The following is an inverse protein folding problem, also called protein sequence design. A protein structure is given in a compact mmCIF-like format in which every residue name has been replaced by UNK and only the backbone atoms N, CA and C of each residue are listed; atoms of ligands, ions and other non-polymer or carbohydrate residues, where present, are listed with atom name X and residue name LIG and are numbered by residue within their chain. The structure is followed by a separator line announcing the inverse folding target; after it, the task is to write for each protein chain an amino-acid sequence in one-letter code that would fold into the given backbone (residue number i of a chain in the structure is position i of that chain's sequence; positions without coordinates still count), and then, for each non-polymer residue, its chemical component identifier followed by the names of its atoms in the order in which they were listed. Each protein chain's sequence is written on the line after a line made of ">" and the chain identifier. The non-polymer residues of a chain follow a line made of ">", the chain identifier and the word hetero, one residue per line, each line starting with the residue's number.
data_IF_853574182366
#
_entry.id   IF_853574182366
#
_cell.length_a   1.000
_cell.length_b   1.000
_cell.length_c   1.000
_cell.angle_alpha   90.00
_cell.angle_beta   90.00
_cell.angle_gamma   90.00
#
_symmetry.space_group_name_H-M   'P 1'
#
loop_
_entity.id
_entity.type
_entity.pdbx_description
1 polymer ?
#
# COMPACT_ATOMS: atom_id res chain seq x y z
N UNK A 1 -58.40 -45.30 -2.99
CA UNK A 1 -59.54 -45.41 -3.51
C UNK A 1 -60.68 -44.26 -3.32
N UNK A 2 -61.20 -43.29 -3.73
CA UNK A 2 -61.20 -43.48 -5.45
C UNK A 2 -61.12 -41.87 -6.12
N UNK A 3 -60.54 -41.90 -7.33
CA UNK A 3 -60.94 -41.06 -8.51
C UNK A 3 -62.01 -41.01 -8.79
N UNK A 4 -62.33 -39.66 -9.57
CA UNK A 4 -62.34 -40.19 -11.13
C UNK A 4 -62.16 -38.40 -11.49
N UNK A 5 -60.89 -38.30 -12.66
CA UNK A 5 -61.19 -38.22 -13.98
C UNK A 5 -62.56 -37.31 -14.70
N UNK A 6 -61.57 -36.36 -15.51
CA UNK A 6 -62.35 -35.62 -16.58
C UNK A 6 -61.87 -34.19 -17.21
N UNK A 7 -60.81 -35.15 -18.29
CA UNK A 7 -60.17 -34.07 -19.21
C UNK A 7 -60.52 -33.03 -20.43
N UNK A 8 -59.71 -32.09 -20.38
CA UNK A 8 -59.46 -31.68 -21.66
C UNK A 8 -58.56 -29.96 -21.40
N UNK A 9 -57.65 -30.20 -22.08
CA UNK A 9 -56.74 -29.23 -22.88
C UNK A 9 -56.75 -28.96 -24.08
N UNK A 10 -56.44 -27.73 -24.74
CA UNK A 10 -55.65 -26.41 -24.38
C UNK A 10 -55.66 -25.33 -25.52
N UNK A 11 -55.69 -24.08 -25.33
CA UNK A 11 -54.94 -23.23 -26.17
C UNK A 11 -54.28 -21.73 -25.87
N UNK A 12 -53.31 -21.77 -25.44
CA UNK A 12 -52.42 -20.52 -26.25
C UNK A 12 -52.86 -19.21 -26.20
N UNK A 13 -52.41 -17.85 -25.34
CA UNK A 13 -51.89 -17.02 -25.88
C UNK A 13 -50.75 -16.22 -25.06
N UNK A 14 -49.98 -15.29 -25.30
CA UNK A 14 -48.55 -14.39 -25.01
C UNK A 14 -48.56 -13.69 -24.11
N UNK A 15 -47.81 -13.01 -22.66
CA UNK A 15 -47.67 -12.75 -21.99
C UNK A 15 -46.20 -11.57 -22.69
N UNK A 16 -46.48 -10.05 -23.08
CA UNK A 16 -46.03 -9.12 -23.72
C UNK A 16 -45.21 -8.49 -22.09
N UNK A 17 -43.70 -8.92 -22.78
CA UNK A 17 -42.89 -8.08 -21.89
C UNK A 17 -42.66 -6.33 -22.64
N UNK A 18 -43.34 -6.03 -21.11
CA UNK A 18 -42.75 -4.10 -21.44
C UNK A 18 -41.84 -3.56 -20.95
N UNK A 19 -40.66 -3.42 -21.41
CA UNK A 19 -39.35 -2.59 -21.61
C UNK A 19 -39.57 -1.50 -20.70
N UNK A 20 -39.19 -1.50 -19.49
CA UNK A 20 -39.12 0.24 -18.70
C UNK A 20 -37.50 0.48 -19.04
N UNK A 21 -37.87 1.64 -19.94
CA UNK A 21 -36.61 2.60 -20.50
C UNK A 21 -36.80 3.71 -18.79
N UNK A 22 -35.39 3.48 -18.23
CA UNK A 22 -34.67 4.24 -17.23
C UNK A 22 -34.09 5.67 -18.16
N UNK A 23 -34.93 6.33 -17.92
CA UNK A 23 -34.19 8.17 -18.49
C UNK A 23 -33.36 8.49 -17.26
N UNK A 24 -32.14 9.24 -17.71
CA UNK A 24 -31.44 10.04 -16.67
C UNK A 24 -31.45 11.02 -16.53
N UNK A 25 -31.48 11.02 -15.43
CA UNK A 25 -31.75 12.62 -14.45
C UNK A 25 -30.39 13.19 -14.30
N UNK A 26 -29.89 13.94 -15.04
CA UNK A 26 -28.51 14.54 -14.40
C UNK A 26 -29.60 15.93 -13.80
N UNK A 27 -28.89 15.81 -12.35
CA UNK A 27 -29.53 17.06 -12.07
C UNK A 27 -27.92 18.22 -11.69
N UNK A 28 -28.09 19.50 -12.66
CA UNK A 28 -27.29 20.47 -12.84
C UNK A 28 -27.39 21.64 -11.16
N UNK A 29 -26.54 21.58 -10.61
CA UNK A 29 -26.86 22.42 -9.24
C UNK A 29 -25.03 23.52 -9.74
N UNK A 30 -26.33 24.47 -9.91
CA UNK A 30 -25.84 26.03 -10.23
C UNK A 30 -26.48 27.56 -9.22
N UNK A 31 -24.92 27.95 -8.70
CA UNK A 31 -25.35 29.22 -7.76
C UNK A 31 -26.39 29.25 -6.72
N UNK A 32 -25.72 29.42 -6.13
CA UNK A 32 -26.00 30.88 -5.14
C UNK A 32 -24.95 31.18 -3.84
N UNK A 33 -24.63 32.15 -4.42
CA UNK A 33 -23.65 33.11 -3.78
C UNK A 33 -24.04 33.49 -2.65
N UNK A 34 -23.33 33.86 -1.31
CA UNK A 34 -23.67 34.21 -0.04
C UNK A 34 -21.83 34.44 0.47
N UNK A 35 -22.02 35.89 0.16
CA UNK A 35 -20.81 36.85 0.83
C UNK A 35 -20.73 36.75 2.09
N UNK A 36 -19.70 36.47 3.33
CA UNK A 36 -19.28 37.12 4.87
C UNK A 36 -18.19 37.63 4.27
N UNK A 37 -18.27 39.24 5.20
CA UNK A 37 -17.36 39.91 4.99
C UNK A 37 -16.76 39.84 6.48
N UNK A 38 -15.39 39.53 6.47
CA UNK A 38 -14.53 39.57 7.51
C UNK A 38 -13.59 41.21 7.74
N UNK A 39 -13.61 41.94 8.65
CA UNK A 39 -13.15 43.06 8.67
C UNK A 39 -11.66 42.64 9.04
N UNK A 40 -10.69 43.63 8.44
CA UNK A 40 -9.01 44.25 7.67
C UNK A 40 -8.79 44.95 9.36
N UNK A 41 -8.34 44.65 10.11
CA UNK A 41 -7.81 45.42 11.61
C UNK A 41 -6.21 45.00 10.99
N UNK A 42 -5.74 46.48 10.09
CA UNK A 42 -4.00 46.50 10.73
C UNK A 42 -3.56 46.68 12.03
N UNK A 43 -2.95 46.59 12.80
CA UNK A 43 -2.23 47.32 13.80
C UNK A 43 -1.00 46.47 14.19
N UNK A 44 0.32 47.11 14.21
CA UNK A 44 1.72 47.50 15.04
C UNK A 44 2.36 46.20 14.90
N UNK A 45 3.53 46.64 14.77
CA UNK A 45 4.77 45.73 14.84
C UNK A 45 5.46 45.74 16.23
N UNK A 46 6.03 45.16 16.72
CA UNK A 46 6.72 45.10 17.78
C UNK A 46 8.34 44.53 17.26
N UNK A 47 8.70 45.11 17.63
CA UNK A 47 10.05 45.16 17.72
C UNK A 47 10.81 44.70 18.77
N UNK A 48 10.96 42.91 18.55
CA UNK A 48 11.89 42.75 19.92
C UNK A 48 13.45 42.22 18.92
N UNK A 49 14.32 42.16 19.08
CA UNK A 49 15.60 41.44 19.11
C UNK A 49 15.78 39.75 19.60
N UNK A 50 15.29 39.01 18.78
CA UNK A 50 16.13 37.83 19.05
C UNK A 50 17.40 37.56 18.82
N UNK A 51 18.42 37.74 19.88
CA UNK A 51 19.34 36.59 19.11
C UNK A 51 19.43 35.89 18.56
N UNK A 52 20.16 35.20 17.69
CA UNK A 52 20.15 34.12 16.47
C UNK A 52 20.92 33.07 17.28
N UNK A 53 20.19 32.27 17.82
CA UNK A 53 21.05 30.48 17.88
C UNK A 53 20.75 30.22 16.87
N UNK A 54 22.34 30.16 16.36
CA UNK A 54 22.31 29.21 14.89
C UNK A 54 22.35 27.60 15.87
N UNK A 55 21.10 27.02 15.37
CA UNK A 55 21.21 25.74 15.46
C UNK A 55 21.73 25.22 14.20
N UNK A 56 22.54 24.59 13.60
CA UNK A 56 22.89 23.93 12.16
C UNK A 56 21.90 23.06 12.16
N UNK A 57 20.76 23.50 10.60
CA UNK A 57 19.94 22.83 10.02
C UNK A 57 20.40 21.61 9.62
N UNK A 58 20.45 20.51 10.31
CA UNK A 58 20.49 19.42 9.37
C UNK A 58 19.46 19.78 8.12
N UNK A 59 20.09 19.51 7.36
CA UNK A 59 19.42 19.80 5.58
C UNK A 59 19.00 18.26 5.80
N UNK A 60 18.16 17.93 5.54
CA UNK A 60 17.55 16.84 5.52
C UNK A 60 17.12 16.29 3.99
N UNK A 61 18.23 16.26 3.19
CA UNK A 61 17.74 15.76 1.63
C UNK A 61 17.04 14.31 1.89
N UNK A 62 15.35 14.59 1.14
CA UNK A 62 14.35 13.87 1.50
C UNK A 62 14.98 11.85 2.05
N UNK A 63 15.14 11.56 3.17
CA UNK A 63 15.11 10.36 3.52
C UNK A 63 14.42 9.48 2.52
N UNK A 64 13.88 9.36 2.12
CA UNK A 64 13.37 8.61 1.14
C UNK A 64 12.46 9.31 -0.26
N UNK A 65 12.51 9.13 -1.67
CA UNK A 65 12.45 9.12 -2.81
C UNK A 65 10.99 8.29 -2.78
N UNK A 66 10.39 8.80 -3.50
CA UNK A 66 8.83 8.11 -3.41
C UNK A 66 8.00 8.78 -5.13
N UNK A 67 8.25 7.67 -6.33
CA UNK A 67 7.38 8.06 -7.26
C UNK A 67 6.46 7.80 -7.61
N UNK A 68 5.33 7.55 -8.27
CA UNK A 68 4.27 7.65 -8.15
C UNK A 68 3.40 7.48 -9.42
N UNK A 69 3.45 6.21 -10.57
CA UNK A 69 3.10 6.35 -11.64
C UNK A 69 1.11 5.90 -11.65
N UNK A 70 0.15 6.78 -12.08
CA UNK A 70 -0.84 7.02 -12.02
C UNK A 70 -1.85 7.30 -13.61
N UNK A 71 -2.38 6.59 -14.30
CA UNK A 71 -3.33 7.34 -15.28
C UNK A 71 -4.36 8.80 -14.00
N UNK A 72 -4.30 8.70 -12.84
CA UNK A 72 -4.97 10.05 -12.31
C UNK A 72 -3.72 10.40 -11.01
N UNK A 73 -2.99 11.51 -11.48
CA UNK A 73 -2.19 11.70 -10.65
C UNK A 73 -2.79 12.53 -9.45
N UNK A 74 -3.35 13.47 -9.37
CA UNK A 74 -4.04 14.34 -8.68
C UNK A 74 -5.22 13.36 -7.53
N UNK A 75 -5.09 12.01 -7.57
CA UNK A 75 -5.55 11.21 -6.65
C UNK A 75 -4.46 11.33 -5.35
N UNK A 76 -3.33 11.79 -5.54
CA UNK A 76 -2.36 11.96 -4.79
C UNK A 76 -2.13 13.11 -3.76
N UNK A 77 -3.58 14.27 -4.57
CA UNK A 77 -2.88 15.26 -3.63
C UNK A 77 -3.88 15.50 -2.14
N UNK A 78 -4.09 14.37 -2.07
CA UNK A 78 -4.51 14.11 -0.17
C UNK A 78 -3.46 13.88 0.50
N UNK A 79 -2.02 13.13 0.24
CA UNK A 79 -0.74 13.42 0.43
C UNK A 79 -0.15 14.58 0.95
N UNK A 80 -0.88 15.46 0.81
CA UNK A 80 -0.17 16.96 1.34
C UNK A 80 -0.94 17.67 2.69
N UNK A 81 -1.78 16.42 3.40
CA UNK A 81 -2.59 16.63 4.55
C UNK A 81 -1.83 16.11 5.63
N UNK A 82 -2.66 16.02 6.93
CA UNK A 82 -1.84 15.35 8.09
C UNK A 82 -0.38 15.54 8.49
N UNK A 83 -0.17 13.91 8.69
CA UNK A 83 0.99 13.31 9.38
C UNK A 83 2.36 13.86 7.71
N UNK A 84 1.85 12.95 6.57
CA UNK A 84 2.30 12.86 5.56
C UNK A 84 2.69 14.13 4.66
N UNK A 85 1.68 15.00 4.79
CA UNK A 85 2.43 16.73 4.22
C UNK A 85 2.81 17.18 5.10
N UNK A 86 3.01 16.72 6.56
CA UNK A 86 4.00 17.78 7.04
C UNK A 86 5.42 16.67 7.40
N UNK A 87 5.69 15.58 6.72
CA UNK A 87 6.88 14.96 6.21
C UNK A 87 7.56 15.39 5.06
N UNK A 88 6.44 15.64 3.84
CA UNK A 88 7.08 16.06 2.95
C UNK A 88 7.77 17.71 2.99
N UNK A 89 6.74 18.57 4.04
CA UNK A 89 7.18 20.13 4.33
C UNK A 89 8.89 19.64 5.14
N UNK A 90 9.04 19.25 5.95
CA UNK A 90 10.19 18.89 6.51
C UNK A 90 11.34 18.47 5.42
N UNK A 91 10.85 17.99 4.61
CA UNK A 91 12.25 17.02 3.62
C UNK A 91 12.42 15.64 4.45
N UNK A 92 11.93 15.30 4.99
CA UNK A 92 11.74 13.52 5.39
C UNK A 92 11.21 13.08 4.16
N UNK A 93 10.36 12.83 3.54
CA UNK A 93 9.71 12.83 2.00
C UNK A 93 9.51 13.49 0.81
N UNK A 94 10.24 12.87 -0.16
CA UNK A 94 10.43 13.48 -1.55
C UNK A 94 9.57 12.69 -2.24
N UNK A 95 8.28 13.17 -2.61
CA UNK A 95 7.20 12.66 -3.70
C UNK A 95 6.77 13.13 -4.89
N UNK A 96 6.88 12.25 -6.11
CA UNK A 96 6.30 12.37 -7.21
C UNK A 96 5.24 11.66 -7.58
N UNK A 97 4.79 12.68 -8.45
CA UNK A 97 3.60 11.69 -9.00
C UNK A 97 3.77 12.06 -10.80
N UNK A 98 3.72 10.91 -11.35
CA UNK A 98 3.70 10.80 -12.72
C UNK A 98 2.27 10.41 -13.48
N UNK A 99 2.04 11.51 -14.63
CA UNK A 99 0.74 11.18 -15.18
C UNK A 99 1.43 10.12 -16.20
N UNK A 100 1.12 8.30 -16.29
CA UNK A 100 1.66 7.77 -17.51
C UNK A 100 1.11 7.84 -18.92
N UNK A 101 0.43 9.10 -18.71
CA UNK A 101 -0.45 9.28 -20.55
C UNK A 101 0.70 10.27 -21.23
N UNK A 102 1.81 10.80 -19.99
CA UNK A 102 2.99 11.67 -20.65
C UNK A 102 4.13 10.72 -21.82
N UNK A 103 3.91 9.64 -21.80
CA UNK A 103 4.46 8.56 -22.47
C UNK A 103 4.14 7.91 -23.44
N UNK A 104 3.02 8.84 -24.10
CA UNK A 104 1.83 8.29 -25.07
C UNK A 104 2.15 9.45 -25.94
N UNK A 105 2.44 8.38 -27.11
CA UNK A 105 2.80 8.91 -28.38
C UNK A 105 1.35 9.51 -29.60
N UNK A 106 0.59 8.64 -29.13
CA UNK A 106 -0.77 8.97 -30.04
C UNK A 106 -1.64 10.08 -29.36
N UNK A 107 -2.42 10.72 -30.61
CA UNK A 107 -3.14 11.77 -30.19
C UNK A 107 -4.22 12.02 -29.25
N UNK A 108 -4.47 10.00 -29.17
CA UNK A 108 -5.37 10.19 -28.01
C UNK A 108 -4.54 10.02 -26.44
N UNK A 109 -3.90 9.57 -26.20
CA UNK A 109 -3.14 9.79 -25.24
C UNK A 109 -3.57 8.04 -24.72
N UNK A 110 -3.37 6.71 -25.62
CA UNK A 110 -4.25 5.87 -25.14
C UNK A 110 -2.85 4.79 -24.36
N UNK A 111 -3.15 4.58 -23.16
CA UNK A 111 -2.19 4.09 -22.04
C UNK A 111 -2.90 2.03 -22.19
N UNK A 112 -4.15 1.96 -22.72
CA UNK A 112 -4.87 0.80 -23.00
C UNK A 112 -4.93 0.26 -24.24
N UNK A 113 -5.27 -1.07 -24.09
CA UNK A 113 -5.78 -1.99 -25.26
C UNK A 113 -6.38 -3.22 -24.82
N UNK A 114 -7.06 -4.08 -26.20
CA UNK A 114 -8.06 -4.86 -25.72
C UNK A 114 -6.82 -6.34 -25.84
N UNK A 115 -7.33 -7.08 -24.50
CA UNK A 115 -6.64 -8.00 -23.98
C UNK A 115 -6.48 -8.98 -25.42
N UNK A 116 -5.20 -9.87 -25.28
CA UNK A 116 -4.50 -10.76 -26.08
C UNK A 116 -5.86 -12.16 -25.90
N UNK A 117 -6.35 -12.82 -26.60
CA UNK A 117 -6.94 -13.99 -26.56
C UNK A 117 -8.70 -13.67 -26.35
N UNK A 118 -9.21 -12.31 -26.45
CA UNK A 118 -10.34 -11.86 -26.81
C UNK A 118 -11.17 -11.87 -25.49
N UNK A 119 -11.94 -11.18 -24.75
CA UNK A 119 -12.64 -10.66 -23.75
C UNK A 119 -13.35 -9.39 -23.25
N UNK A 120 -14.20 -8.97 -22.15
CA UNK A 120 -14.15 -7.82 -21.67
C UNK A 120 -12.82 -6.71 -21.05
N UNK A 121 -13.24 -5.76 -21.33
CA UNK A 121 -11.65 -5.02 -20.43
C UNK A 121 -11.12 -4.37 -21.40
N UNK A 122 -10.19 -3.55 -20.51
CA UNK A 122 -8.49 -3.36 -21.45
C UNK A 122 -7.58 -3.32 -20.66
N UNK A 123 -6.27 -3.61 -21.15
CA UNK A 123 -5.26 -4.17 -20.77
C UNK A 123 -4.22 -2.53 -20.55
N UNK A 124 -3.42 -2.72 -20.09
CA UNK A 124 -2.58 -1.33 -19.98
C UNK A 124 -1.02 -1.82 -20.70
N UNK A 125 -0.74 -0.90 -21.83
CA UNK A 125 0.01 -1.00 -23.11
C UNK A 125 1.77 -1.39 -22.28
N UNK A 126 1.91 -2.47 -22.74
CA UNK A 126 3.63 -2.66 -22.01
C UNK A 126 4.55 -1.34 -22.73
N UNK A 127 4.43 -1.12 -23.57
CA UNK A 127 5.29 -0.07 -24.42
C UNK A 127 5.10 1.22 -23.95
N UNK A 128 4.14 1.66 -22.92
CA UNK A 128 4.27 3.30 -22.77
C UNK A 128 4.48 2.92 -21.26
N UNK A 129 4.40 1.85 -20.36
CA UNK A 129 4.78 1.47 -18.87
C UNK A 129 6.24 1.40 -19.03
N UNK A 130 6.59 0.55 -20.34
CA UNK A 130 8.44 0.35 -20.31
C UNK A 130 8.95 1.87 -20.46
N UNK A 131 8.62 2.90 -21.33
CA UNK A 131 9.34 3.95 -21.80
C UNK A 131 9.23 4.68 -20.47
N UNK A 132 8.02 4.71 -19.40
CA UNK A 132 7.88 5.51 -18.56
C UNK A 132 8.85 4.76 -16.87
N UNK A 133 8.94 3.13 -17.29
CA UNK A 133 9.57 2.71 -16.23
C UNK A 133 11.18 2.90 -16.66
N UNK A 134 11.95 3.14 -17.91
CA UNK A 134 12.80 2.69 -18.21
C UNK A 134 13.48 4.62 -18.00
N UNK A 135 12.53 5.41 -18.24
CA UNK A 135 13.33 6.99 -17.55
C UNK A 135 13.33 7.03 -15.98
N UNK A 136 12.47 6.49 -15.24
CA UNK A 136 12.21 6.57 -13.96
C UNK A 136 13.58 5.80 -13.29
N UNK A 137 13.70 4.23 -14.14
CA UNK A 137 14.17 3.58 -13.50
C UNK A 137 15.91 3.76 -14.10
N UNK A 138 16.01 5.07 -15.17
CA UNK A 138 17.94 5.62 -15.29
C UNK A 138 17.80 4.14 -16.75
N UNK A 139 17.04 3.49 -17.16
CA UNK A 139 17.44 2.35 -18.93
C UNK A 139 17.90 3.17 -19.62
N UNK A 140 18.94 3.39 -20.34
CA UNK A 140 19.16 3.84 -21.51
C UNK A 140 17.98 2.74 -22.28
N UNK A 141 17.15 3.30 -23.29
CA UNK A 141 16.59 2.63 -24.50
C UNK A 141 17.28 2.02 -25.33
N UNK A 142 17.10 0.64 -25.99
CA UNK A 142 17.70 0.04 -26.57
C UNK A 142 17.80 0.38 -28.17
N UNK A 143 19.36 1.03 -28.21
CA UNK A 143 19.87 1.38 -29.30
C UNK A 143 19.05 0.58 -30.09
N UNK A 144 18.19 1.58 -31.44
CA UNK A 144 18.10 0.88 -32.52
C UNK A 144 18.64 0.94 -33.07
N UNK A 145 19.47 -0.13 -33.23
CA UNK A 145 20.50 -0.80 -34.68
C UNK A 145 19.21 -1.34 -35.17
N UNK A 146 18.61 -0.20 -36.07
CA UNK A 146 17.98 -1.03 -37.48
C UNK A 146 18.52 -2.52 -37.79
N UNK A 147 18.08 -3.31 -37.36
CA UNK A 147 18.65 -4.67 -38.36
C UNK A 147 17.91 -4.31 -39.71
N UNK A 148 17.94 -3.72 -40.31
CA UNK A 148 17.75 -4.13 -42.09
C UNK A 148 19.22 -5.47 -42.09
N UNK A 149 18.53 -6.66 -42.49
CA UNK A 149 19.29 -6.98 -44.09
C UNK A 149 17.98 -8.58 -43.74
N UNK A 150 17.31 -8.83 -44.59
CA UNK A 150 18.05 -9.09 -46.18
C UNK A 150 18.67 -10.73 -46.21
N UNK A 151 18.36 -11.18 -46.50
CA UNK A 151 18.58 -12.93 -46.90
C UNK A 151 20.62 -12.96 -47.30
N UNK A 152 21.26 -13.32 -46.47
CA UNK A 152 22.29 -14.27 -47.35
C UNK A 152 23.25 -15.39 -46.73
N UNK A 153 23.11 -16.45 -47.04
CA UNK A 153 24.44 -17.43 -47.13
C UNK A 153 25.40 -17.32 -46.13
N UNK A 154 25.35 -18.56 -45.72
CA UNK A 154 26.77 -19.62 -45.28
C UNK A 154 27.68 -19.11 -45.88
N UNK A 155 29.20 -19.11 -44.70
CA UNK A 155 29.89 -19.64 -45.01
C UNK A 155 30.93 -19.53 -43.48
N UNK A 156 31.77 -20.86 -42.50
CA UNK A 156 32.34 -20.87 -41.46
C UNK A 156 33.65 -20.12 -41.52
N UNK A 157 33.96 -19.56 -40.70
CA UNK A 157 35.73 -19.90 -40.29
C UNK A 157 35.69 -19.40 -38.66
N UNK A 158 36.14 -20.03 -37.80
CA UNK A 158 36.73 -19.31 -36.58
C UNK A 158 37.79 -18.76 -37.08
N UNK A 159 37.97 -18.07 -36.30
CA UNK A 159 39.60 -18.39 -35.52
C UNK A 159 39.57 -17.83 -33.81
N UNK A 160 40.02 -18.77 -32.75
CA UNK A 160 40.13 -18.38 -31.26
C UNK A 160 41.58 -17.67 -30.78
N UNK A 161 40.86 -16.28 -30.25
CA UNK A 161 42.00 -15.45 -29.59
C UNK A 161 41.89 -15.73 -28.30
N UNK A 162 42.04 -16.20 -27.54
CA UNK A 162 42.32 -16.20 -25.57
C UNK A 162 43.42 -14.60 -25.49
N UNK A 163 42.27 -13.64 -24.47
CA UNK A 163 43.20 -12.61 -24.09
C UNK A 163 42.93 -12.19 -23.00
N UNK A 164 43.28 -13.41 -21.60
CA UNK A 164 42.95 -12.87 -20.46
C UNK A 164 44.24 -12.00 -20.14
N UNK A 165 43.53 -10.51 -19.27
CA UNK A 165 44.13 -10.13 -18.38
C UNK A 165 43.54 -9.20 -17.77
N UNK A 166 43.23 -9.79 -16.33
CA UNK A 166 42.79 -8.97 -15.06
C UNK A 166 43.56 -8.03 -15.04
N UNK A 167 42.28 -6.93 -14.60
CA UNK A 167 42.25 -5.36 -13.87
C UNK A 167 41.56 -5.81 -13.07
N UNK A 168 42.14 -5.34 -11.56
CA UNK A 168 40.88 -5.84 -11.41
C UNK A 168 39.91 -4.61 -10.82
N UNK A 169 38.57 -4.75 -11.09
CA UNK A 169 37.63 -3.62 -11.15
C UNK A 169 37.23 -2.93 -9.67
N UNK A 170 37.65 -1.76 -10.18
CA UNK A 170 37.63 -0.62 -8.80
C UNK A 170 36.40 -0.78 -8.29
N UNK A 171 35.82 -1.05 -7.05
CA UNK A 171 34.72 -0.78 -5.98
C UNK A 171 33.94 0.11 -6.39
N UNK A 172 33.00 0.00 -7.38
CA UNK A 172 32.00 1.17 -7.66
C UNK A 172 31.61 1.86 -6.54
N UNK A 173 31.67 2.06 -5.65
CA UNK A 173 31.80 3.00 -4.03
C UNK A 173 30.73 4.42 -4.41
N UNK A 174 29.78 4.62 -4.97
CA UNK A 174 28.83 4.82 -5.28
C UNK A 174 27.21 4.77 -6.08
N UNK A 175 26.67 3.36 -6.31
CA UNK A 175 25.93 3.22 -6.50
C UNK A 175 25.04 3.81 -6.12
N UNK A 176 23.97 4.30 -6.72
CA UNK A 176 22.57 4.97 -6.02
C UNK A 176 21.60 3.52 -5.22
N UNK A 177 21.35 3.72 -4.79
CA UNK A 177 20.57 2.85 -3.66
C UNK A 177 19.57 2.36 -4.92
N UNK A 178 19.20 1.34 -5.24
CA UNK A 178 18.23 1.12 -6.53
C UNK A 178 16.77 0.80 -5.84
N UNK A 179 15.99 1.23 -6.75
CA UNK A 179 14.74 1.58 -6.57
C UNK A 179 13.94 0.21 -6.18
N UNK A 180 12.61 0.00 -5.73
CA UNK A 180 12.00 -1.30 -5.39
C UNK A 180 10.72 -0.60 -5.93
N UNK A 181 10.32 -1.44 -7.27
CA UNK A 181 9.57 -1.39 -8.04
C UNK A 181 8.08 -2.13 -7.58
N UNK A 182 7.05 -1.49 -6.90
CA UNK A 182 5.97 -1.88 -6.46
C UNK A 182 4.54 -1.63 -7.29
N UNK A 183 4.01 -3.04 -7.62
CA UNK A 183 2.67 -3.07 -8.04
C UNK A 183 1.79 -3.26 -7.69
N UNK A 184 0.96 -2.63 -7.20
CA UNK A 184 -0.58 -3.54 -6.49
C UNK A 184 -1.60 -4.36 -7.70
N UNK A 185 -1.43 -5.72 -7.05
CA UNK A 185 -2.48 -6.88 -7.42
C UNK A 185 -3.26 -7.41 -6.66
N UNK A 186 -4.27 -7.53 -7.19
CA UNK A 186 -4.91 -8.94 -5.66
C UNK A 186 -4.91 -9.88 -5.97
N UNK A 187 -4.09 -10.77 -7.33
CA UNK A 187 -3.70 -11.45 -7.03
C UNK A 187 -2.20 -12.21 -6.45
N UNK A 188 -1.43 -11.65 -5.83
CA UNK A 188 -0.10 -11.32 -5.61
C UNK A 188 -0.62 -11.16 -3.52
N UNK A 189 0.67 -11.97 -3.06
CA UNK A 189 0.66 -11.76 -1.69
C UNK A 189 0.13 -10.70 -0.97
N UNK A 190 -0.55 -11.20 -0.05
CA UNK A 190 -0.95 -10.11 1.26
C UNK A 190 -0.03 -9.17 1.14
N UNK A 191 0.00 -7.67 1.23
CA UNK A 191 0.86 -6.67 2.24
C UNK A 191 0.42 -7.02 3.55
N UNK A 192 1.72 -6.92 4.35
CA UNK A 192 1.51 -6.97 5.56
C UNK A 192 2.96 -6.09 6.59
N UNK A 193 2.06 -6.06 7.77
CA UNK A 193 3.35 -5.10 8.59
C UNK A 193 4.61 -5.38 8.83
N UNK A 194 4.88 -6.76 8.32
CA UNK A 194 6.68 -6.74 7.83
C UNK A 194 7.12 -6.76 7.04
N UNK A 195 6.19 -6.49 5.94
CA UNK A 195 6.44 -5.75 4.43
C UNK A 195 6.35 -4.39 4.38
N UNK A 196 5.67 -3.55 4.96
CA UNK A 196 5.83 -2.46 5.93
C UNK A 196 6.86 -1.72 6.18
N UNK A 197 7.05 -2.43 7.42
CA UNK A 197 8.43 -2.48 8.44
C UNK A 197 10.02 -2.43 7.47
N UNK A 198 9.77 -3.84 6.83
CA UNK A 198 11.17 -3.84 5.83
C UNK A 198 11.59 -2.78 4.57
N UNK A 199 10.26 -1.93 3.33
CA UNK A 199 10.39 -1.05 2.60
C UNK A 199 10.46 0.09 3.32
N UNK A 200 10.08 0.79 4.66
CA UNK A 200 10.77 1.43 5.48
C UNK A 200 11.70 2.06 5.43
N UNK A 201 12.79 1.30 4.97
CA UNK A 201 14.24 1.41 4.88
C UNK A 201 14.94 1.40 3.43
N UNK A 202 13.78 1.24 2.36
CA UNK A 202 14.55 1.63 1.37
C UNK A 202 14.72 3.10 1.15
N UNK A 203 15.95 3.74 0.07
CA UNK A 203 15.84 5.12 0.03
C UNK A 203 14.25 5.52 -0.96
N UNK A 204 14.63 4.63 -1.99
CA UNK A 204 13.64 5.15 -3.18
C UNK A 204 12.52 3.94 -3.15
N UNK A 205 11.30 4.23 -3.19
CA UNK A 205 9.98 3.56 -3.66
C UNK A 205 9.15 3.99 -4.91
N UNK A 206 9.31 3.19 -6.22
CA UNK A 206 8.86 3.63 -7.30
C UNK A 206 7.07 2.56 -7.39
N UNK A 207 5.84 2.83 -7.47
CA UNK A 207 4.61 2.33 -7.26
C UNK A 207 4.08 2.47 -8.79
N UNK A 208 3.76 1.35 -9.40
CA UNK A 208 3.22 1.42 -10.87
C UNK A 208 1.44 1.01 -10.22
N UNK A 209 0.47 1.91 -10.20
CA UNK A 209 -0.52 1.83 -10.75
C UNK A 209 -1.83 1.16 -11.25
N UNK A 210 -1.73 0.30 -11.21
CA UNK A 210 -2.86 -0.78 -12.55
C UNK A 210 -4.32 -0.01 -12.62
N UNK A 211 -4.47 0.02 -13.64
CA UNK A 211 -6.51 0.32 -13.99
C UNK A 211 -7.19 -0.63 -15.05
N UNK A 212 -8.24 -0.62 -15.17
CA UNK A 212 -8.84 -1.49 -16.45
C UNK A 212 -8.71 -2.94 -15.77
N UNK A 213 -8.14 -3.88 -16.36
CA UNK A 213 -8.34 -5.44 -16.12
C UNK A 213 -6.69 -5.75 -15.32
N UNK A 214 -6.16 -4.41 -15.51
CA UNK A 214 -4.66 -4.40 -14.84
C UNK A 214 -3.79 -4.11 -16.00
N UNK A 215 -2.47 -4.08 -15.94
CA UNK A 215 -1.01 -4.10 -16.76
C UNK A 215 -0.75 -5.36 -17.18
N UNK A 216 0.19 -5.19 -18.43
CA UNK A 216 0.70 -6.44 -19.31
C UNK A 216 1.63 -7.17 -18.64
N UNK A 217 1.16 -8.28 -18.15
CA UNK A 217 2.02 -9.14 -17.40
C UNK A 217 3.55 -9.52 -17.27
N UNK A 218 4.30 -9.23 -18.51
CA UNK A 218 5.13 -8.91 -19.29
C UNK A 218 6.21 -8.32 -18.60
N UNK A 219 5.40 -7.10 -17.87
CA UNK A 219 6.33 -5.83 -17.39
C UNK A 219 6.69 -6.05 -16.03
N UNK A 220 5.93 -6.72 -14.68
CA UNK A 220 7.33 -7.11 -14.02
C UNK A 220 8.09 -7.90 -14.22
N UNK A 221 7.82 -9.43 -14.81
CA UNK A 221 8.74 -9.90 -15.70
C UNK A 221 9.98 -9.77 -16.40
N UNK A 222 9.92 -9.03 -16.35
CA UNK A 222 10.82 -8.17 -17.18
C UNK A 222 11.71 -7.12 -16.59
N UNK A 223 11.69 -6.35 -16.06
CA UNK A 223 12.11 -5.26 -14.50
C UNK A 223 12.38 -6.25 -14.03
N UNK A 224 12.57 -7.71 -13.49
CA UNK A 224 12.76 -8.88 -12.38
C UNK A 224 14.02 -9.54 -13.10
N UNK A 225 13.97 -9.77 -14.71
CA UNK A 225 15.34 -9.88 -15.75
C UNK A 225 16.03 -8.98 -15.77
N UNK A 226 15.58 -7.72 -15.58
CA UNK A 226 17.03 -6.40 -15.81
C UNK A 226 17.77 -6.59 -13.98
N UNK A 227 17.10 -7.34 -13.17
CA UNK A 227 17.63 -7.34 -12.11
C UNK A 227 17.36 -6.23 -11.16
N UNK A 228 16.04 -5.61 -11.32
CA UNK A 228 15.35 -4.82 -10.44
C UNK A 228 14.32 -4.95 -9.36
N UNK A 229 14.15 -5.43 -8.02
CA UNK A 229 13.69 -5.59 -6.88
C UNK A 229 12.02 -4.74 -7.61
N UNK A 230 11.28 -6.20 -8.05
CA UNK A 230 10.07 -6.03 -8.69
C UNK A 230 8.90 -6.77 -7.73
N UNK A 231 8.70 -5.88 -6.60
CA UNK A 231 6.87 -6.55 -5.85
C UNK A 231 5.75 -6.42 -6.35
N UNK A 232 4.71 -7.02 -5.99
CA UNK A 232 3.86 -7.44 -6.18
C UNK A 232 2.71 -7.66 -5.18
N UNK A 233 1.81 -6.74 -4.72
CA UNK A 233 1.46 -6.74 -2.89
C UNK A 233 -0.05 -6.88 -3.34
N UNK A 234 -1.16 -7.61 -2.82
CA UNK A 234 -2.33 -7.34 -2.32
C UNK A 234 -2.94 -6.72 -1.32
N UNK A 235 -3.50 -6.17 -0.91
CA UNK A 235 -3.62 -5.10 0.54
C UNK A 235 -5.08 -5.93 0.66
N UNK A 236 -5.48 -6.95 0.28
CA UNK A 236 -6.81 -7.77 0.52
C UNK A 236 -7.29 -8.68 -0.37
N UNK A 237 -8.48 -9.28 0.02
CA UNK A 237 -9.24 -10.22 -0.69
C UNK A 237 -10.22 -9.72 -1.37
N UNK A 238 -10.32 -8.87 -1.83
CA UNK A 238 -11.12 -7.87 -3.01
C UNK A 238 -11.15 -7.10 -3.81
N UNK A 239 -11.77 -6.78 -5.06
CA UNK A 239 -11.42 -6.15 -5.93
C UNK A 239 -11.41 -4.35 -5.70
N UNK A 240 -10.85 -3.45 -6.40
CA UNK A 240 -10.96 -2.63 -6.26
C UNK A 240 -10.73 -1.63 -7.57
N UNK A 241 -11.14 -0.88 -8.48
CA UNK A 241 -11.55 0.02 -9.71
C UNK A 241 -9.88 0.45 -10.19
N UNK A 242 -8.79 0.34 -9.02
CA UNK A 242 -7.22 0.77 -9.19
C UNK A 242 -5.91 0.56 -8.48
N UNK A 243 -4.89 0.64 -8.99
CA UNK A 243 -3.58 0.40 -7.64
C UNK A 243 -3.88 1.83 -6.76
N UNK A 244 -4.48 2.68 -7.11
CA UNK A 244 -4.37 4.15 -6.19
C UNK A 244 -4.93 4.08 -4.92
N UNK A 245 -5.80 3.76 -4.62
CA UNK A 245 -5.69 3.56 -2.91
C UNK A 245 -4.75 2.82 -2.12
N UNK A 246 -4.77 1.26 -3.01
CA UNK A 246 -3.80 0.37 -2.60
C UNK A 246 -2.39 1.32 -2.23
N UNK A 247 -2.09 2.04 -3.27
CA UNK A 247 -0.64 2.74 -3.22
C UNK A 247 -0.71 3.18 -1.86
N UNK A 248 -1.73 4.49 -1.69
CA UNK A 248 -2.10 5.05 -0.57
C UNK A 248 -2.08 4.51 0.97
N UNK A 249 -2.61 3.43 0.75
CA UNK A 249 -2.72 2.29 2.07
C UNK A 249 -1.10 1.43 2.38
N UNK A 250 -0.83 1.67 1.35
CA UNK A 250 0.81 1.05 1.62
C UNK A 250 1.93 2.00 2.14
N UNK A 251 1.55 3.25 1.22
CA UNK A 251 2.28 4.57 1.59
C UNK A 251 2.81 5.29 3.09
N UNK A 252 1.09 5.44 3.53
CA UNK A 252 0.89 5.22 4.72
C UNK A 252 1.10 4.42 6.05
N UNK A 253 1.31 3.46 5.53
CA UNK A 253 1.70 1.87 6.57
C UNK A 253 3.45 1.74 6.77
N UNK A 254 3.83 2.25 5.19
CA UNK A 254 5.79 2.57 5.24
C UNK A 254 6.14 3.52 5.95
N UNK A 255 5.72 4.98 5.47
CA UNK A 255 6.29 6.22 6.29
C UNK A 255 6.15 6.35 7.47
N UNK A 256 4.83 6.23 7.35
CA UNK A 256 4.49 6.30 9.18
C UNK A 256 5.80 5.54 10.18
N UNK A 257 6.94 4.53 9.67
CA UNK A 257 7.88 3.75 10.36
C UNK A 257 9.01 4.72 9.74
N UNK A 258 9.08 6.03 9.04
CA UNK A 258 10.62 6.17 9.11
C UNK A 258 10.75 7.03 10.07
N UNK A 259 12.20 6.91 10.52
CA UNK A 259 12.12 8.10 11.86
C UNK A 259 12.32 9.44 11.48
N UNK A 260 11.51 9.83 12.30
CA UNK A 260 11.01 11.44 12.77
C UNK A 260 10.00 11.37 11.97
N UNK A 261 8.90 10.71 11.26
CA UNK A 261 7.42 10.62 10.83
C UNK A 261 6.76 10.78 12.13
N UNK A 262 6.63 9.81 12.72
CA UNK A 262 5.87 10.37 14.44
C UNK A 262 6.53 10.85 15.50
N UNK A 263 6.03 11.37 15.97
CA UNK A 263 6.02 12.23 17.19
C UNK A 263 6.61 11.16 18.68
N UNK A 264 5.80 10.72 18.86
CA UNK A 264 6.42 9.62 19.81
C UNK A 264 7.05 8.08 18.97
N UNK A 265 8.41 8.16 18.86
CA UNK A 265 8.34 6.66 18.63
C UNK A 265 7.86 5.23 19.63
N UNK A 266 7.77 5.52 20.81
CA UNK A 266 7.08 4.46 21.76
C UNK A 266 5.68 3.98 21.33
N UNK A 267 5.14 4.74 20.49
CA UNK A 267 3.74 4.70 20.06
C UNK A 267 3.90 3.61 19.11
N UNK A 268 4.95 3.45 18.13
CA UNK A 268 5.13 2.15 16.95
C UNK A 268 5.07 0.86 17.78
N UNK A 269 6.16 0.71 18.69
CA UNK A 269 6.18 -0.26 19.56
C UNK A 269 5.08 -1.05 20.05
N UNK A 270 4.21 -0.59 20.56
CA UNK A 270 2.87 -1.04 20.73
C UNK A 270 1.39 -1.29 20.14
N UNK A 271 1.65 -1.12 19.03
CA UNK A 271 0.85 -0.77 18.03
C UNK A 271 0.41 -2.37 17.71
N UNK A 272 -1.19 -2.83 17.40
CA UNK A 272 -1.53 -4.15 16.51
C UNK A 272 -0.24 -4.76 15.20
N UNK A 273 0.47 -5.78 15.47
CA UNK A 273 0.91 -6.69 14.56
C UNK A 273 2.38 -6.25 14.82
N UNK A 274 3.01 -5.09 15.78
CA UNK A 274 3.95 -5.21 15.82
C UNK A 274 5.31 -6.40 16.63
N UNK A 275 6.26 -6.70 16.48
CA UNK A 275 6.78 -7.55 16.87
C UNK A 275 7.10 -9.32 16.35
N UNK A 276 7.51 -10.16 17.33
CA UNK A 276 7.97 -11.61 17.11
C UNK A 276 6.60 -12.27 17.75
N UNK A 277 5.95 -11.78 18.39
CA UNK A 277 4.79 -12.32 19.42
C UNK A 277 3.42 -11.15 19.06
N UNK A 278 3.08 -10.80 17.69
CA UNK A 278 2.18 -9.81 17.36
C UNK A 278 1.16 -10.42 17.89
N UNK A 279 0.45 -9.01 18.54
CA UNK A 279 -0.80 -9.33 19.20
C UNK A 279 -1.77 -8.02 18.42
N UNK A 280 -2.61 -8.06 18.46
CA UNK A 280 -4.06 -6.55 18.35
C UNK A 280 -3.83 -5.86 19.66
N UNK A 281 -3.69 -4.84 19.17
CA UNK A 281 -3.68 -3.35 20.59
C UNK A 281 -4.80 -3.84 21.79
N UNK A 282 -4.58 -2.83 22.90
CA UNK A 282 -5.28 -3.33 23.84
C UNK A 282 -6.54 -2.24 23.30
N UNK A 283 -7.84 -1.79 24.34
CA UNK A 283 -8.49 -0.78 24.05
C UNK A 283 -8.11 0.07 24.69
N UNK A 284 -8.19 1.53 23.42
CA UNK A 284 -8.41 3.23 23.68
C UNK A 284 -8.88 3.52 24.65
N UNK A 285 -8.56 4.31 25.85
CA UNK A 285 -9.44 4.96 26.76
C UNK A 285 -9.34 6.14 27.09
N UNK A 286 -10.07 6.90 26.76
CA UNK A 286 -10.03 8.86 27.31
C UNK A 286 -10.77 9.28 28.06
N UNK A 287 -10.65 10.64 28.61
CA UNK A 287 -10.96 11.72 29.21
C UNK A 287 -13.17 11.25 28.55
N UNK A 288 -13.98 11.48 28.95
CA UNK A 288 -14.19 11.87 30.41
C UNK A 288 -14.17 9.95 31.08
N UNK A 289 -14.14 10.13 32.87
CA UNK A 289 -13.92 8.47 32.97
C UNK A 289 -15.19 8.00 32.97
N UNK A 290 -15.94 8.86 33.21
CA UNK A 290 -17.62 7.81 32.99
C UNK A 290 -18.31 9.10 31.63
N UNK A 291 -18.64 8.00 30.94
CA UNK A 291 -19.05 8.46 29.47
C UNK A 291 -20.88 7.07 29.54
N UNK A 292 -21.77 8.01 29.39
CA UNK A 292 -22.91 6.98 29.21
C UNK A 292 -23.63 6.31 30.19
N UNK A 293 -23.16 6.36 31.66
CA UNK A 293 -22.75 5.46 32.83
C UNK A 293 -21.63 4.11 32.44
N UNK A 294 -21.09 4.15 31.42
CA UNK A 294 -19.84 3.35 31.54
C UNK A 294 -18.49 4.11 31.96
N UNK A 295 -17.99 2.84 32.85
CA UNK A 295 -16.72 3.63 33.60
C UNK A 295 -15.23 3.03 32.58
N UNK A 296 -14.75 4.06 32.79
CA UNK A 296 -13.14 3.23 32.17
C UNK A 296 -12.88 2.18 33.63
N UNK A 297 -11.68 1.04 33.30
CA UNK A 297 -11.38 0.47 33.77
C UNK A 297 -10.85 0.82 34.81
N UNK A 298 -11.13 0.54 36.12
CA UNK A 298 -10.63 1.14 37.26
C UNK A 298 -9.10 1.29 37.33
N UNK A 299 -7.99 -0.04 37.26
CA UNK A 299 -6.60 -0.09 36.42
C UNK A 299 -6.11 0.69 36.40
N UNK A 300 -7.21 1.76 35.00
CA UNK A 300 -6.02 2.55 34.20
C UNK A 300 -6.09 3.69 34.93
N UNK A 301 -6.81 3.98 36.19
CA UNK A 301 -7.28 4.89 36.88
C UNK A 301 -5.64 5.13 38.13
N UNK A 302 -5.65 3.51 38.51
CA UNK A 302 -5.09 3.45 39.51
C UNK A 302 -3.81 4.12 39.88
N UNK A 303 -2.87 4.71 39.04
CA UNK A 303 -1.49 4.96 38.77
C UNK A 303 -0.52 4.10 39.26
N UNK A 304 -0.72 2.50 39.39
CA UNK A 304 0.40 1.43 39.29
C UNK A 304 0.22 0.88 38.01
N UNK A 305 1.66 1.70 36.99
CA UNK A 305 1.85 1.27 36.03
C UNK A 305 2.15 0.20 35.32
N UNK A 306 2.52 -0.96 36.55
CA UNK A 306 3.00 -2.73 36.15
C UNK A 306 1.64 -3.47 36.43
N UNK A 307 0.34 -2.69 36.99
CA UNK A 307 -0.92 -2.95 36.98
C UNK A 307 -1.40 -2.95 35.74
N UNK A 308 -1.13 -1.56 35.16
CA UNK A 308 -1.81 -0.67 33.84
C UNK A 308 -1.29 -1.57 32.75
N UNK A 309 -0.40 -2.06 32.21
CA UNK A 309 0.89 -2.95 31.66
C UNK A 309 0.38 -4.42 31.72
N UNK A 310 0.11 -4.60 32.61
CA UNK A 310 -0.40 -6.22 32.65
C UNK A 310 -1.89 -6.38 32.31
N UNK A 311 -2.52 -5.30 32.94
CA UNK A 311 -4.04 -5.48 31.99
C UNK A 311 -4.09 -5.51 31.00
N UNK A 312 -3.35 -4.33 29.96
CA UNK A 312 -3.27 -3.83 28.62
C UNK A 312 -3.13 -5.51 27.53
N UNK A 313 -2.02 -5.89 28.19
CA UNK A 313 -1.18 -7.23 28.09
C UNK A 313 -2.54 -8.54 28.18
N UNK A 314 -2.78 -8.59 29.21
CA UNK A 314 -4.16 -9.91 29.43
C UNK A 314 -5.64 -8.90 28.09
N UNK A 315 -5.91 -7.79 27.98
CA UNK A 315 -6.49 -7.67 27.10
C UNK A 315 -6.45 -7.36 25.73
N UNK A 316 -5.05 -7.17 25.40
CA UNK A 316 -4.71 -7.47 24.01
C UNK A 316 -4.48 -9.18 23.68
N UNK A 317 -4.28 -9.80 24.58
CA UNK A 317 -4.33 -11.52 24.57
C UNK A 317 -6.09 -11.98 24.28
N UNK A 318 -6.70 -11.62 25.10
CA UNK A 318 -8.07 -11.59 25.17
C UNK A 318 -8.63 -10.79 23.65
N UNK A 319 -8.49 -10.00 23.15
CA UNK A 319 -9.46 -9.25 22.21
C UNK A 319 -8.52 -10.07 20.62
N UNK A 320 -7.84 -10.56 20.61
CA UNK A 320 -6.86 -11.14 19.75
C UNK A 320 -7.30 -12.63 19.68
N UNK A 321 -7.32 -13.61 21.09
CA UNK A 321 -8.17 -14.47 20.51
C UNK A 321 -9.56 -14.57 20.84
N UNK A 322 -10.06 -13.12 20.26
CA UNK A 322 -11.76 -12.97 19.68
C UNK A 322 -12.15 -12.91 18.37
N UNK A 323 -10.96 -11.90 17.89
CA UNK A 323 -10.72 -11.32 16.43
C UNK A 323 -9.89 -12.21 15.49
N UNK A 324 -8.71 -12.77 16.09
CA UNK A 324 -7.85 -13.47 15.10
C UNK A 324 -7.03 -14.07 15.96
N UNK A 325 -7.77 -15.49 16.29
CA UNK A 325 -7.20 -16.45 16.74
C UNK A 325 -6.13 -17.03 16.24
N UNK A 326 -6.10 -17.11 15.16
CA UNK A 326 -4.48 -17.39 14.22
C UNK A 326 -3.23 -16.63 14.18
N UNK A 327 -3.27 -15.34 15.13
CA UNK A 327 -2.46 -14.86 15.68
C UNK A 327 -1.94 -15.43 17.04
N UNK A 328 -2.88 -15.73 18.00
CA UNK A 328 -2.29 -16.49 19.13
C UNK A 328 -2.04 -18.33 19.11
N UNK A 329 -2.81 -18.97 17.57
CA UNK A 329 -1.89 -19.84 17.07
C UNK A 329 0.10 -19.50 16.81
N UNK A 330 0.53 -18.24 16.45
CA UNK A 330 1.55 -18.73 15.70
C UNK A 330 2.59 -17.86 16.65
N UNK A 331 1.92 -17.41 17.73
CA UNK A 331 3.03 -16.92 18.59
C UNK A 331 4.17 -18.32 19.73
N UNK A 332 5.38 -17.91 19.74
CA UNK A 332 6.16 -18.54 20.52
C UNK A 332 5.91 -18.98 21.93
N UNK A 333 5.21 -20.25 22.13
CA UNK A 333 5.41 -20.35 23.58
C UNK A 333 6.45 -20.43 24.27
N UNK A 334 7.91 -20.58 24.04
CA UNK A 334 8.97 -19.95 24.97
C UNK A 334 8.97 -18.68 25.29
N UNK A 335 8.70 -17.83 24.40
CA UNK A 335 8.42 -15.72 24.59
C UNK A 335 7.15 -15.79 25.40
N UNK A 336 6.73 -16.75 26.09
CA UNK A 336 5.62 -16.47 26.96
C UNK A 336 5.69 -16.59 28.51
N UNK A 337 5.79 -15.50 29.28
CA UNK A 337 5.95 -15.34 30.51
C UNK A 337 4.60 -16.32 31.52
N UNK A 338 4.98 -16.37 32.39
CA UNK A 338 4.17 -17.12 33.24
C UNK A 338 2.28 -16.71 33.60
N UNK A 339 2.35 -14.92 33.21
CA UNK A 339 1.28 -14.57 33.12
C UNK A 339 0.62 -14.86 31.87
N UNK A 340 1.14 -14.56 30.99
CA UNK A 340 0.87 -14.82 29.02
C UNK A 340 -0.19 -16.19 29.19
N UNK A 341 0.94 -17.32 30.18
CA UNK A 341 0.46 -18.39 30.02
C UNK A 341 -0.94 -18.40 30.66
N UNK A 342 -1.17 -18.10 31.55
CA UNK A 342 -2.40 -18.26 32.56
C UNK A 342 -3.40 -17.72 31.97
N UNK A 343 -3.22 -16.70 31.07
CA UNK A 343 -4.65 -15.89 30.62
C UNK A 343 -4.80 -16.81 29.22
N UNK A 344 -3.69 -17.34 28.30
CA UNK A 344 -4.20 -18.10 27.71
C UNK A 344 -4.47 -19.42 27.78
N UNK A 345 -4.23 -19.82 29.19
CA UNK A 345 -5.52 -21.29 29.46
C UNK A 345 -6.42 -20.46 30.13
N UNK A 346 -6.82 -19.92 30.60
CA UNK A 346 -7.62 -19.31 30.89
C UNK A 346 -8.91 -18.96 30.14
N UNK A 347 -8.55 -18.94 28.51
CA UNK A 347 -9.11 -18.49 27.45
C UNK A 347 -8.97 -20.30 26.86
N UNK A 348 -8.83 -20.71 27.36
CA UNK A 348 -9.00 -22.26 26.82
C UNK A 348 -7.84 -23.13 25.50
N UNK A 349 -6.81 -22.44 25.59
CA UNK A 349 -5.25 -22.72 24.77
C UNK A 349 -4.54 -23.40 26.05
N UNK A 350 -4.40 -24.71 25.67
CA UNK A 350 -2.70 -25.47 25.42
C UNK A 350 -1.53 -24.58 25.12
N UNK A 351 -0.42 -24.42 26.21
CA UNK A 351 0.59 -23.83 25.60
C UNK A 351 1.70 -24.48 26.54
N UNK A 352 1.33 -26.01 26.23
CA UNK A 352 2.68 -27.02 26.61
C UNK A 352 3.66 -27.27 25.47
N UNK A 353 3.08 -27.21 24.24
CA UNK A 353 3.90 -27.01 22.87
C UNK A 353 4.48 -26.10 22.62
N UNK A 354 5.75 -26.11 21.36
CA UNK A 354 6.11 -24.77 20.76
C UNK A 354 5.29 -23.40 20.50
N UNK A 355 3.71 -23.62 20.30
CA UNK A 355 2.66 -22.56 19.69
C UNK A 355 1.50 -23.11 20.72
N UNK A 356 0.45 -22.21 20.46
CA UNK A 356 -0.83 -22.20 21.51
C UNK A 356 -1.40 -23.53 20.49
N UNK A 357 -2.26 -23.95 21.12
CA UNK A 357 -3.45 -25.23 20.63
C UNK A 357 -4.12 -25.00 21.26
N UNK A 358 -5.70 -24.48 20.74
CA UNK A 358 -6.70 -24.46 20.90
C UNK A 358 -7.69 -25.75 22.00
N UNK A 359 -8.11 -26.08 22.88
CA UNK A 359 -8.48 -27.05 23.61
C UNK A 359 -9.44 -27.91 22.94
N UNK A 360 -10.47 -26.93 22.06
CA UNK A 360 -11.95 -27.08 21.75
C UNK A 360 -11.66 -27.18 20.23
N UNK A 361 -10.58 -27.99 19.61
CA UNK A 361 -10.66 -27.78 17.61
C UNK A 361 -10.39 -29.48 18.00
#
# INVERSE_FOLDING_TARGET
>A
MSLPLGAVNPRNRPIHHEHYMFTTLVTDFSRTSHIFPYPLTAHATPSHRRTARISARVSYHGDMQIDIVSVFPDYFEVLNVGLFGKAIERGLLDVHTHDLRSWTHDVHHSVDDTPVGGGAGMVMKPEVWAECLDDLLGFEPPSITAASNETQHSNASAPISNNTTDEPAATSENALPKPVLIFPNPSAPLFTQRDATELSHASHLLFGCGRYEGYDARIPCYYRAQGVDVREYSIGDYVLNGGEVAVSVMLEAITRLIPGFMGNPDSIAEESYTGSNALLEHYQYTKPAIWRGMGVPEVLTSGDHGKVDRFRRDEAIAHTDQVRPDLIRQMDCKALDKADRKTLMTLGWEVSGDHPRKLSD
#
